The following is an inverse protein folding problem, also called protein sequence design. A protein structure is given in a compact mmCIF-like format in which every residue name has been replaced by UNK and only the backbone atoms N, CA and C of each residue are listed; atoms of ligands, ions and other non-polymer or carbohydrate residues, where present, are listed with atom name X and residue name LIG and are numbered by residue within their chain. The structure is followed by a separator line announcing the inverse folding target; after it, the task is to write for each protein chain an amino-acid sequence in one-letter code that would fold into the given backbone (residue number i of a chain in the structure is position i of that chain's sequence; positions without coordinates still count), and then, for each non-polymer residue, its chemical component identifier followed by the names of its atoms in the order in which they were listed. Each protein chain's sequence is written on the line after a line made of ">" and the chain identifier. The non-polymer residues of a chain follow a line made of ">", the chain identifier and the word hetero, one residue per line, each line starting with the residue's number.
data_IF_548475868526
#
_entry.id   IF_548475868526
#
_cell.length_a   1.000
_cell.length_b   1.000
_cell.length_c   1.000
_cell.angle_alpha   90.00
_cell.angle_beta   90.00
_cell.angle_gamma   90.00
#
_symmetry.space_group_name_H-M   'P 1'
#
loop_
_entity.id
_entity.type
_entity.pdbx_description
1 polymer ?
#
# COMPACT_ATOMS: atom_id res chain seq x y z
N UNK A 1 -16.96 6.77 -6.41
CA UNK A 1 -15.85 6.16 -6.90
C UNK A 1 -15.41 4.63 -7.14
N UNK A 2 -15.15 4.39 -8.18
CA UNK A 2 -14.96 2.59 -8.47
C UNK A 2 -13.72 2.75 -9.41
N UNK A 3 -13.06 1.61 -9.12
CA UNK A 3 -11.69 1.42 -9.32
C UNK A 3 -11.33 -0.11 -9.48
N UNK A 4 -12.04 -0.62 -11.55
CA UNK A 4 -12.31 -2.08 -11.61
C UNK A 4 -11.15 -2.99 -12.20
N UNK A 5 -10.01 -1.62 -12.33
CA UNK A 5 -8.51 -2.51 -12.91
C UNK A 5 -7.56 -2.98 -12.32
N UNK A 6 -8.09 -3.27 -10.95
CA UNK A 6 -7.00 -3.76 -9.55
C UNK A 6 -7.54 -5.15 -10.27
N UNK A 7 -6.44 -5.80 -10.64
CA UNK A 7 -6.62 -7.41 -10.84
C UNK A 7 -5.77 -8.18 -10.15
N UNK A 8 -5.05 -9.28 -10.44
CA UNK A 8 -4.18 -10.20 -9.75
C UNK A 8 -3.21 -9.74 -10.71
N UNK A 9 -3.72 -10.15 -11.67
CA UNK A 9 -2.87 -10.03 -12.84
C UNK A 9 -2.44 -8.54 -13.78
N UNK A 10 -3.38 -7.81 -12.87
CA UNK A 10 -2.97 -6.27 -13.58
C UNK A 10 -2.78 -5.52 -11.91
N UNK A 11 -2.03 -6.05 -11.36
CA UNK A 11 -1.94 -4.99 -9.40
C UNK A 11 -1.91 -3.55 -9.52
N UNK A 12 -2.85 -2.87 -8.89
CA UNK A 12 -2.63 -1.53 -8.55
C UNK A 12 -1.04 -0.47 -8.52
N UNK A 13 -1.04 0.22 -9.76
CA UNK A 13 0.31 0.84 -9.19
C UNK A 13 0.20 1.95 -8.25
N UNK A 14 1.55 2.35 -6.84
CA UNK A 14 1.57 3.41 -6.19
C UNK A 14 1.18 4.55 -7.01
N UNK A 15 1.64 5.32 -7.97
CA UNK A 15 0.81 6.20 -8.66
C UNK A 15 -0.60 6.45 -8.56
N UNK A 16 -1.47 5.60 -9.43
CA UNK A 16 -2.41 5.06 -9.22
C UNK A 16 -3.37 5.05 -7.97
N UNK A 17 -2.69 4.58 -7.15
CA UNK A 17 -3.26 4.56 -5.55
C UNK A 17 -3.12 5.80 -4.90
N UNK A 18 -2.12 6.34 -5.62
CA UNK A 18 -2.00 7.70 -4.94
C UNK A 18 -3.08 8.90 -5.42
N UNK A 19 -3.17 8.60 -6.62
CA UNK A 19 -4.35 10.04 -7.76
C UNK A 19 -5.78 9.32 -7.10
N UNK A 20 -6.09 7.82 -6.77
CA UNK A 20 -7.38 7.73 -6.39
C UNK A 20 -7.84 8.46 -5.10
N UNK A 21 -6.64 8.01 -3.90
CA UNK A 21 -6.92 8.69 -1.91
C UNK A 21 -6.85 10.33 -2.52
N UNK A 22 -6.06 10.86 -3.05
CA UNK A 22 -6.28 12.30 -3.88
C UNK A 22 -7.29 12.62 -4.30
N UNK A 23 -7.75 11.90 -5.64
CA UNK A 23 -9.40 12.71 -5.70
C UNK A 23 -10.54 12.33 -4.75
N UNK A 24 -9.91 11.44 -4.25
CA UNK A 24 -11.22 11.28 -3.21
C UNK A 24 -11.32 12.05 -2.41
N UNK A 25 -10.32 12.48 -1.58
CA UNK A 25 -9.82 13.96 -0.56
C UNK A 25 -10.11 14.93 -1.17
N UNK A 26 -10.57 15.07 -2.39
CA UNK A 26 -10.60 16.32 -3.05
C UNK A 26 -12.30 16.65 -3.26
N UNK A 27 -12.99 15.00 -3.12
CA UNK A 27 -14.27 15.11 -3.12
C UNK A 27 -15.62 15.04 -1.63
N UNK A 28 -14.32 15.56 -0.52
CA UNK A 28 -14.66 15.08 0.66
C UNK A 28 -15.16 16.59 1.31
N UNK A 29 -16.23 16.95 1.47
CA UNK A 29 -16.62 18.43 2.49
C UNK A 29 -15.90 17.78 3.77
N UNK A 30 -14.81 18.91 4.08
CA UNK A 30 -13.62 18.89 4.91
C UNK A 30 -15.00 18.91 6.38
N UNK A 31 -16.21 19.48 6.34
CA UNK A 31 -16.81 20.07 7.29
C UNK A 31 -17.44 18.87 7.70
N UNK A 32 -17.62 18.14 6.82
CA UNK A 32 -18.62 17.26 6.65
C UNK A 32 -18.07 15.79 7.30
N UNK A 33 -18.17 14.83 8.64
CA UNK A 33 -17.61 14.26 9.65
C UNK A 33 -18.32 12.92 9.07
N UNK A 34 -18.73 12.34 7.94
CA UNK A 34 -19.34 11.23 7.42
C UNK A 34 -18.30 10.20 7.31
N UNK A 35 -18.15 9.45 7.40
CA UNK A 35 -17.31 8.20 7.09
C UNK A 35 -17.76 7.94 5.61
N UNK A 36 -16.34 7.55 5.02
CA UNK A 36 -15.99 7.28 3.78
C UNK A 36 -16.17 5.23 3.88
N UNK A 37 -16.74 4.93 3.20
CA UNK A 37 -17.64 2.73 2.63
C UNK A 37 -16.52 2.84 1.73
N UNK A 38 -15.45 2.22 1.96
CA UNK A 38 -14.21 1.57 1.01
C UNK A 38 -14.62 0.21 1.24
N UNK A 39 -15.28 -0.80 -0.26
CA UNK A 39 -15.48 -2.16 -0.11
C UNK A 39 -14.42 -2.45 -1.59
N UNK A 40 -14.18 -3.92 -1.40
CA UNK A 40 -13.89 -4.92 -2.33
C UNK A 40 -14.14 -6.07 -2.72
N UNK A 41 -13.55 -7.13 -3.10
CA UNK A 41 -14.19 -8.74 -2.61
C UNK A 41 -14.57 -8.92 -1.15
N UNK A 42 -13.67 -9.07 -0.51
CA UNK A 42 -14.15 -9.58 1.00
C UNK A 42 -13.96 -8.42 2.17
N UNK A 43 -13.76 -7.32 1.68
CA UNK A 43 -12.97 -5.74 2.23
C UNK A 43 -11.88 -6.47 3.17
N UNK A 44 -10.91 -7.08 2.68
CA UNK A 44 -9.93 -7.51 3.85
C UNK A 44 -8.87 -6.93 3.01
N UNK A 45 -8.35 -6.87 1.89
CA UNK A 45 -6.88 -6.73 1.02
C UNK A 45 -7.29 -5.34 0.60
N UNK A 46 -7.78 -5.10 -0.85
CA UNK A 46 -7.66 -3.71 -1.10
C UNK A 46 -8.14 -2.90 -0.74
N UNK A 47 -9.76 -2.98 -0.16
CA UNK A 47 -9.75 -2.18 0.40
C UNK A 47 -8.88 -1.42 1.75
N UNK A 48 -8.30 -2.48 2.83
CA UNK A 48 -7.36 -2.04 3.83
C UNK A 48 -6.48 -1.85 3.08
N UNK A 49 -5.91 -1.96 2.17
CA UNK A 49 -4.54 -1.06 1.46
C UNK A 49 -4.87 0.19 1.43
N UNK A 50 -6.33 0.27 0.65
CA UNK A 50 -6.02 1.75 0.37
C UNK A 50 -6.63 2.27 1.93
N UNK A 51 -7.38 2.19 2.88
CA UNK A 51 -7.62 2.59 4.09
C UNK A 51 -6.10 2.88 4.56
N UNK A 52 -5.19 2.19 4.74
CA UNK A 52 -4.15 2.43 5.33
C UNK A 52 -3.00 3.39 4.72
N UNK A 53 -3.28 3.11 3.35
CA UNK A 53 -2.86 4.61 2.69
C UNK A 53 -3.10 5.63 2.89
N UNK A 54 -4.27 5.69 2.98
CA UNK A 54 -5.25 6.86 2.97
C UNK A 54 -4.60 7.56 4.58
N UNK A 55 -4.82 6.57 5.29
CA UNK A 55 -4.37 7.54 6.58
C UNK A 55 -2.94 7.74 6.78
N UNK A 56 -2.19 6.87 5.86
CA UNK A 56 -0.33 7.70 6.26
C UNK A 56 -0.38 8.21 5.18
N UNK A 57 -1.00 8.79 4.28
CA UNK A 57 -1.29 10.41 3.34
C UNK A 57 -1.64 11.12 4.37
N UNK A 58 -2.11 11.11 4.90
CA UNK A 58 -3.36 12.29 5.86
C UNK A 58 -1.88 12.10 7.10
N UNK A 59 -1.41 11.34 7.57
CA UNK A 59 -0.26 11.49 8.66
C UNK A 59 1.08 12.19 8.00
N UNK A 60 1.05 12.00 6.98
CA UNK A 60 2.66 13.00 6.09
C UNK A 60 2.15 14.43 6.11
N UNK A 61 0.99 14.86 5.49
CA UNK A 61 0.11 16.08 5.19
C UNK A 61 0.14 16.96 6.81
N UNK A 62 -0.80 16.28 7.52
CA UNK A 62 -0.64 16.83 8.87
C UNK A 62 0.38 16.98 9.66
N UNK A 63 1.31 16.03 9.75
CA UNK A 63 2.69 16.01 10.88
C UNK A 63 3.96 16.08 10.22
N UNK A 64 3.99 15.78 8.87
CA UNK A 64 5.34 15.69 8.56
C UNK A 64 5.91 14.13 8.81
N UNK A 65 5.23 12.88 9.73
CA UNK A 65 5.66 12.08 9.85
C UNK A 65 4.80 10.89 9.67
N UNK A 66 5.44 9.66 9.76
CA UNK A 66 4.16 8.45 9.77
C UNK A 66 4.38 7.18 10.52
N UNK A 67 3.51 6.41 10.74
CA UNK A 67 3.81 5.34 11.39
C UNK A 67 3.17 4.17 10.41
N UNK A 68 3.71 3.48 9.35
CA UNK A 68 3.37 2.17 9.12
C UNK A 68 2.89 1.16 9.95
N UNK A 69 3.65 0.71 10.53
CA UNK A 69 3.50 -0.18 11.65
C UNK A 69 2.10 0.01 12.27
N UNK A 70 1.56 1.53 13.52
CA UNK A 70 1.09 1.52 13.82
C UNK A 70 -0.38 2.10 13.12
N UNK A 71 -0.37 2.03 11.95
CA UNK A 71 -1.44 2.68 11.29
C UNK A 71 -1.97 0.89 10.94
N UNK A 72 -1.06 0.22 10.18
CA UNK A 72 -1.53 -1.02 9.86
C UNK A 72 -2.07 -2.30 11.57
N UNK A 73 -1.50 -1.48 12.29
CA UNK A 73 -2.32 -2.37 13.22
C UNK A 73 -3.46 -1.66 13.74
N UNK A 74 -3.26 -0.75 13.45
CA UNK A 74 -5.28 0.27 14.07
C UNK A 74 -6.12 -0.33 13.06
N UNK A 75 -5.46 -0.90 11.87
CA UNK A 75 -6.26 -1.28 10.58
C UNK A 75 -6.98 -2.64 10.90
N UNK A 76 -6.37 -3.46 11.31
CA UNK A 76 -5.68 -4.90 11.52
C UNK A 76 -6.65 -5.10 13.27
N UNK A 77 -6.55 -4.39 14.16
CA UNK A 77 -7.41 -4.35 15.14
C UNK A 77 -8.66 -4.20 14.93
N UNK A 78 -9.41 -3.29 13.92
CA UNK A 78 -10.88 -3.22 13.43
C UNK A 78 -11.67 -4.30 12.70
N UNK A 79 -10.55 -5.17 11.69
CA UNK A 79 -10.44 -5.18 10.62
C UNK A 79 -10.03 -6.77 10.95
N UNK A 80 -10.99 -8.02 10.64
CA UNK A 80 -9.63 -9.23 11.03
C UNK A 80 -9.02 -9.51 9.61
N UNK A 81 -7.76 -10.13 9.52
CA UNK A 81 -7.79 -10.58 7.57
C UNK A 81 -6.93 -9.71 6.53
N UNK A 82 -6.61 -8.64 7.37
CA UNK A 82 -5.72 -7.25 7.22
C UNK A 82 -4.20 -7.95 7.29
N UNK A 83 -4.04 -7.34 6.05
CA UNK A 83 -2.30 -7.39 5.67
C UNK A 83 -1.76 -8.93 5.62
N UNK A 84 -2.52 -9.98 5.49
CA UNK A 84 -1.39 -11.16 5.03
C UNK A 84 -0.34 -11.32 4.46
N UNK A 85 -0.60 -10.28 3.35
CA UNK A 85 0.93 -11.02 2.19
C UNK A 85 2.03 -9.53 2.66
N UNK A 86 3.24 -9.98 2.15
CA UNK A 86 4.17 -8.97 2.08
C UNK A 86 4.32 -8.34 0.87
N UNK A 87 3.27 -8.56 -0.27
CA UNK A 87 3.60 -7.30 -0.98
C UNK A 87 2.61 -6.60 -0.99
N UNK A 88 1.51 -6.87 -0.43
CA UNK A 88 0.69 -5.81 0.13
C UNK A 88 1.20 -4.94 0.66
N UNK A 89 2.06 -5.02 1.76
CA UNK A 89 2.52 -4.20 2.70
C UNK A 89 3.58 -3.26 2.10
N UNK A 90 4.53 -4.05 0.95
CA UNK A 90 5.72 -3.44 0.07
C UNK A 90 4.67 -2.23 -0.41
N UNK A 91 3.71 -2.19 -1.30
CA UNK A 91 3.07 -2.02 -2.26
C UNK A 91 2.41 -0.62 -1.25
N UNK A 92 2.19 -1.08 0.46
CA UNK A 92 1.95 0.64 1.01
C UNK A 92 2.97 1.43 1.06
N UNK A 93 3.89 0.53 1.58
CA UNK A 93 5.27 1.57 1.62
C UNK A 93 5.86 2.57 0.60
N UNK A 94 5.83 1.48 -0.74
CA UNK A 94 6.31 2.27 -1.61
C UNK A 94 5.54 3.37 -2.07
N UNK A 95 4.07 3.19 -1.69
CA UNK A 95 3.02 4.35 -2.59
C UNK A 95 3.36 5.52 -1.39
N UNK A 96 3.24 4.94 -0.16
CA UNK A 96 3.32 6.32 0.79
C UNK A 96 4.78 7.24 0.64
N UNK A 97 6.20 6.39 0.37
CA UNK A 97 7.20 6.81 -0.17
C UNK A 97 7.44 7.80 -1.41
N UNK A 98 6.67 6.86 -2.36
CA UNK A 98 6.49 8.14 -2.99
C UNK A 98 5.33 8.97 -3.20
N UNK A 99 4.67 9.37 -2.50
CA UNK A 99 3.88 10.38 -1.75
C UNK A 99 4.55 11.61 -1.42
N UNK A 100 5.23 11.07 -0.36
CA UNK A 100 6.28 11.70 0.49
C UNK A 100 7.23 12.48 -0.42
N UNK A 101 7.83 11.80 -1.26
CA UNK A 101 8.52 12.30 -2.63
C UNK A 101 8.00 13.43 -3.11
N UNK A 102 6.68 13.16 -3.82
CA UNK A 102 6.05 13.74 -4.35
C UNK A 102 5.61 15.14 -3.87
N UNK A 103 5.64 15.15 -2.58
CA UNK A 103 4.71 16.65 -1.54
C UNK A 103 6.27 17.56 -1.04
N UNK A 104 7.41 16.98 -1.40
CA UNK A 104 8.70 17.76 -0.93
C UNK A 104 9.24 17.03 0.35
N UNK A 105 8.69 16.17 0.82
CA UNK A 105 9.06 15.87 2.12
C UNK A 105 10.34 14.82 2.35
N UNK A 106 11.20 14.36 1.03
CA UNK A 106 12.04 13.25 0.94
C UNK A 106 13.25 14.37 -0.23
N UNK A 107 14.26 14.50 0.51
CA UNK A 107 15.13 15.59 -0.44
C UNK A 107 16.32 14.90 -0.81
N UNK A 108 16.62 13.94 -0.16
CA UNK A 108 17.53 12.54 -0.46
C UNK A 108 17.29 11.96 -1.54
N UNK A 109 17.47 12.07 -3.15
CA UNK A 109 17.15 10.84 -4.05
C UNK A 109 18.04 9.95 -3.90
N UNK A 110 19.33 9.74 -3.70
CA UNK A 110 20.26 8.99 -3.85
C UNK A 110 19.64 7.94 -2.94
N UNK A 111 19.42 8.04 -1.30
CA UNK A 111 18.43 7.36 -0.68
C UNK A 111 17.04 7.06 -1.11
N UNK A 112 16.26 8.31 -1.47
CA UNK A 112 15.10 7.30 -2.24
C UNK A 112 15.35 6.29 -3.11
N UNK A 113 16.02 6.27 -4.63
CA UNK A 113 16.44 5.55 -5.09
C UNK A 113 16.89 4.02 -4.77
N UNK A 114 18.11 4.22 -3.50
CA UNK A 114 17.87 3.23 -3.17
C UNK A 114 16.57 2.20 -2.73
N UNK A 115 16.39 2.72 -1.84
CA UNK A 115 15.05 2.16 -0.66
C UNK A 115 13.93 2.07 -1.87
N UNK A 116 13.67 2.49 -2.58
CA UNK A 116 12.54 1.95 -3.78
C UNK A 116 13.32 0.35 -4.56
N UNK A 117 14.33 0.63 -5.18
CA UNK A 117 15.10 -0.86 -5.73
C UNK A 117 14.84 -1.72 -4.71
N UNK A 118 15.02 -1.99 -3.13
CA UNK A 118 14.96 -2.40 -2.53
C UNK A 118 13.42 -2.91 -2.36
N UNK A 119 12.80 -2.30 -2.23
CA UNK A 119 11.13 -2.33 -2.52
C UNK A 119 10.48 -3.62 -3.89
N UNK A 120 11.42 -2.99 -4.98
CA UNK A 120 11.23 -3.52 -5.92
C UNK A 120 11.79 -5.09 -6.19
N UNK A 121 12.65 -5.04 -5.73
CA UNK A 121 13.80 -6.22 -5.36
C UNK A 121 12.65 -8.17 -4.75
N UNK A 122 12.61 -8.42 -5.92
CA UNK A 122 11.93 -9.83 -5.61
C UNK A 122 12.47 -11.10 -4.21
N UNK A 123 12.27 -11.40 -3.34
CA UNK A 123 12.61 -12.29 -2.41
C UNK A 123 13.48 -13.39 -3.16
N UNK A 124 14.94 -13.74 -3.79
CA UNK A 124 15.34 -14.88 -4.27
C UNK A 124 14.50 -15.69 -3.68
N UNK A 125 14.21 -16.85 -4.57
CA UNK A 125 13.80 -18.13 -4.65
C UNK A 125 14.93 -18.89 -4.24
N UNK A 126 14.79 -18.96 -2.92
CA UNK A 126 16.10 -20.85 -2.49
C UNK A 126 15.54 -21.48 -2.75
N UNK A 127 16.34 -22.20 -3.77
CA UNK A 127 16.04 -23.38 -4.80
C UNK A 127 15.97 -24.31 -3.67
N UNK A 128 14.70 -25.70 -3.38
CA UNK A 128 14.21 -26.07 -2.41
C UNK A 128 15.01 -26.99 -2.68
N UNK A 129 16.13 -27.34 -2.00
CA UNK A 129 17.47 -27.94 -2.13
C UNK A 129 16.77 -29.56 -1.28
N UNK A 130 15.44 -30.10 -1.30
CA UNK A 130 14.61 -30.76 -0.98
C UNK A 130 13.69 -31.28 -1.87
N UNK A 131 13.56 -30.71 -3.15
CA UNK A 131 11.94 -31.08 -3.88
C UNK A 131 13.02 -32.27 -4.52
N UNK A 132 11.96 -33.48 -4.51
CA UNK A 132 12.37 -34.77 -4.92
C UNK A 132 12.69 -34.40 -6.51
N UNK A 133 13.97 -35.14 -6.82
CA UNK A 133 14.18 -35.06 -8.89
C UNK A 133 12.82 -36.20 -9.28
N UNK A 134 12.44 -35.24 -9.74
CA UNK A 134 11.24 -35.87 -10.62
C UNK A 134 11.77 -36.68 -11.97
N UNK A 135 12.04 -38.13 -11.25
CA UNK A 135 12.73 -39.39 -12.14
C UNK A 135 11.56 -39.27 -13.04
N UNK A 136 11.46 -39.29 -14.00
CA UNK A 136 10.59 -39.31 -15.08
C UNK A 136 10.08 -41.27 -15.35
N UNK A 137 8.90 -40.75 -15.45
CA UNK A 137 8.53 -42.15 -15.88
C UNK A 137 7.37 -41.43 -17.17
#
# INVERSE_FOLDING_TARGET
>A
MHYDKWTEEEPITPNTLIRIITSMNSLLNKDSKKPIIVHSTYGTRRAAIYVITALLMQQLAETQKMSVVSAAKAVCKRRYGVLRRREDFKLILETVLQYAKQTDLVKDDQTFHRVMQILEERPQVIPDMNAPSHENY
#
